data_IF_034821274811
#
_entry.id   IF_034821274811
#
_cell.length_a   1.000
_cell.length_b   1.000
_cell.length_c   1.000
_cell.angle_alpha   90.00
_cell.angle_beta   90.00
_cell.angle_gamma   90.00
#
_symmetry.space_group_name_H-M   'P 1'
#
loop_
_entity.id
_entity.type
_entity.pdbx_description
1 polymer ?
#
# COMPACT_ATOMS: atom_id res chain seq x y z
N UNK A 1 -9.30 6.10 -19.96
CA UNK A 1 -9.12 5.10 -18.72
C UNK A 1 -7.80 5.41 -18.03
N UNK A 2 -7.50 6.19 -16.28
CA UNK A 2 -6.94 6.33 -16.01
C UNK A 2 -6.64 4.99 -15.84
N UNK A 3 -5.60 4.32 -15.32
CA UNK A 3 -4.52 3.20 -14.71
C UNK A 3 -5.87 2.96 -13.58
N UNK A 4 -6.59 1.79 -13.24
CA UNK A 4 -7.20 1.44 -12.20
C UNK A 4 -6.03 0.02 -11.89
N UNK A 5 -5.54 0.46 -11.14
CA UNK A 5 -5.08 -0.29 -9.79
C UNK A 5 -5.49 -1.34 -9.67
N UNK A 6 -4.81 -2.75 -9.68
CA UNK A 6 -5.28 -4.47 -9.45
C UNK A 6 -6.43 -4.41 -8.74
N UNK A 7 -6.02 -3.84 -7.96
CA UNK A 7 -7.27 -4.44 -6.02
C UNK A 7 -8.48 -3.90 -6.77
N UNK A 8 -9.08 -2.91 -7.68
CA UNK A 8 -10.39 -2.82 -7.81
C UNK A 8 -11.06 -4.32 -8.56
N UNK A 9 -9.99 -4.94 -9.01
CA UNK A 9 -10.29 -6.23 -9.66
C UNK A 9 -11.01 -7.15 -8.91
N UNK A 10 -10.08 -6.95 -7.82
CA UNK A 10 -10.76 -8.42 -6.49
C UNK A 10 -11.43 -7.62 -5.40
N UNK A 11 -11.66 -5.93 -5.60
CA UNK A 11 -12.57 -5.35 -4.93
C UNK A 11 -14.37 -5.83 -5.48
N UNK A 12 -14.27 -5.61 -6.78
CA UNK A 12 -15.58 -5.48 -7.49
C UNK A 12 -16.20 -7.50 -7.51
N UNK A 13 -15.03 -8.30 -6.97
CA UNK A 13 -15.79 -9.43 -6.52
C UNK A 13 -16.23 -9.44 -5.14
N UNK A 14 -15.70 -8.79 -4.41
CA UNK A 14 -16.62 -8.68 -2.76
C UNK A 14 -17.93 -9.14 -2.97
N UNK A 15 -18.69 -8.44 -3.61
CA UNK A 15 -20.15 -8.74 -3.67
C UNK A 15 -20.55 -10.42 -3.74
N UNK A 16 -19.01 -11.12 -4.75
CA UNK A 16 -19.41 -12.77 -4.59
C UNK A 16 -19.00 -13.38 -3.70
N UNK A 17 -18.30 -12.87 -2.72
CA UNK A 17 -18.55 -13.43 -1.24
C UNK A 17 -20.55 -14.08 -1.16
N UNK A 18 -20.67 -14.99 -0.21
CA UNK A 18 -21.56 -15.51 0.52
C UNK A 18 -22.41 -14.49 0.83
N UNK A 19 -23.56 -14.35 0.44
CA UNK A 19 -24.28 -12.46 0.62
C UNK A 19 -24.51 -12.28 1.92
N UNK A 20 -24.90 -13.04 3.46
CA UNK A 20 -24.79 -13.30 4.38
C UNK A 20 -23.16 -12.77 5.21
N UNK A 21 -22.18 -13.23 4.46
CA UNK A 21 -20.45 -12.63 4.81
C UNK A 21 -20.80 -10.79 4.52
N UNK A 22 -21.11 -10.54 3.43
CA UNK A 22 -21.43 -9.24 3.02
C UNK A 22 -21.89 -8.09 3.94
N UNK A 23 -23.10 -8.48 3.78
CA UNK A 23 -24.23 -7.96 4.90
C UNK A 23 -23.43 -7.76 6.09
N UNK A 24 -23.35 -8.95 6.92
CA UNK A 24 -22.44 -9.11 7.88
C UNK A 24 -20.79 -8.58 8.00
N UNK A 25 -20.37 -8.52 6.92
CA UNK A 25 -19.21 -7.12 7.22
C UNK A 25 -19.07 -6.19 7.71
N UNK A 26 -18.64 -5.60 8.91
CA UNK A 26 -17.99 -4.25 9.64
C UNK A 26 -17.27 -3.73 8.97
N UNK A 27 -15.98 -4.69 8.54
CA UNK A 27 -14.46 -4.39 8.26
C UNK A 27 -14.13 -4.80 7.23
N UNK A 28 -13.65 -3.79 5.68
CA UNK A 28 -12.92 -4.63 4.76
C UNK A 28 -11.38 -4.47 4.97
N UNK A 29 -10.46 -4.76 5.02
CA UNK A 29 -9.05 -4.13 5.12
C UNK A 29 -8.27 -5.16 3.80
N UNK A 30 -7.10 -4.20 3.38
CA UNK A 30 -6.24 -4.85 2.88
C UNK A 30 -5.08 -5.55 3.85
N UNK A 31 -4.27 -6.64 3.51
CA UNK A 31 -3.85 -7.69 4.78
C UNK A 31 -3.17 -6.32 5.36
N UNK A 32 -2.26 -5.89 5.09
CA UNK A 32 -1.39 -4.82 5.73
C UNK A 32 -1.85 -4.49 6.95
N UNK A 33 -3.18 -3.39 6.56
CA UNK A 33 -4.03 -2.66 7.66
C UNK A 33 -4.60 -3.71 8.50
N UNK A 34 -4.98 -4.81 8.19
CA UNK A 34 -5.58 -5.60 9.12
C UNK A 34 -4.47 -6.30 10.10
N UNK A 35 -3.32 -6.79 9.87
CA UNK A 35 -2.18 -6.87 10.82
C UNK A 35 -2.44 -5.76 11.80
N UNK A 36 -2.28 -4.36 11.42
CA UNK A 36 -1.91 -3.00 11.88
C UNK A 36 -2.97 -3.10 12.77
N UNK A 37 -4.19 -3.11 12.80
CA UNK A 37 -5.48 -3.36 13.52
C UNK A 37 -5.05 -4.47 14.07
N UNK A 38 -5.22 -5.47 13.78
CA UNK A 38 -4.86 -6.76 15.26
C UNK A 38 -4.17 -6.36 16.23
N UNK A 39 -2.86 -5.95 15.65
CA UNK A 39 -1.91 -5.17 17.01
C UNK A 39 -2.21 -4.15 17.65
N UNK A 40 -3.05 -3.30 17.11
CA UNK A 40 -3.60 -2.26 17.68
C UNK A 40 -4.93 -1.84 18.13
N UNK A 41 -5.85 -2.22 17.85
CA UNK A 41 -7.00 -2.14 17.29
C UNK A 41 -7.32 -0.90 16.58
N UNK A 42 -6.46 -0.08 16.07
CA UNK A 42 -6.53 1.07 15.05
C UNK A 42 -7.42 0.51 14.00
N UNK A 43 -8.36 1.76 13.55
CA UNK A 43 -9.30 1.33 12.36
C UNK A 43 -8.62 2.04 11.09
N UNK A 44 -7.33 3.02 12.06
CA UNK A 44 -6.79 3.45 10.47
C UNK A 44 -6.48 3.27 9.73
N UNK A 45 -6.55 3.35 8.53
CA UNK A 45 -5.69 2.84 6.91
C UNK A 45 -4.71 3.84 6.96
N UNK A 46 -3.38 2.87 6.12
CA UNK A 46 -2.96 3.40 5.71
C UNK A 46 -2.96 4.36 4.39
N UNK A 47 -2.35 5.21 4.03
CA UNK A 47 -2.27 5.78 2.57
C UNK A 47 -1.47 5.47 1.61
N UNK A 48 -0.78 3.85 1.92
CA UNK A 48 -0.36 3.04 1.30
C UNK A 48 -1.13 1.55 0.20
N UNK A 49 -1.72 1.27 1.26
CA UNK A 49 -3.04 0.48 0.25
C UNK A 49 -4.17 1.40 0.37
N UNK A 50 -5.00 2.52 0.74
CA UNK A 50 -5.33 3.01 0.34
C UNK A 50 -5.45 3.59 -0.92
N UNK A 51 -4.29 4.38 -1.11
CA UNK A 51 -4.14 5.35 -2.43
C UNK A 51 -3.72 4.02 -3.73
N UNK A 52 -3.15 3.04 -3.45
CA UNK A 52 -2.78 2.37 -4.51
C UNK A 52 -3.85 1.28 -4.67
N UNK A 53 -4.75 0.78 -4.27
CA UNK A 53 -5.42 -0.49 -4.36
C UNK A 53 -6.62 -0.13 -3.57
N UNK A 54 -7.66 1.17 -3.71
CA UNK A 54 -8.72 1.33 -3.38
C UNK A 54 -8.91 2.68 -4.22
N UNK A 55 -8.17 3.54 -4.95
CA UNK A 55 -8.50 4.49 -5.28
C UNK A 55 -8.68 5.69 -4.30
N UNK A 56 -8.12 5.68 -2.83
CA UNK A 56 -8.52 6.56 -2.14
C UNK A 56 -7.58 8.15 -2.73
N UNK A 57 -8.17 9.58 -2.74
CA UNK A 57 -7.11 10.32 -2.86
C UNK A 57 -7.36 11.28 -1.56
N UNK A 58 -5.55 11.48 -1.94
CA UNK A 58 -5.18 12.10 -0.57
C UNK A 58 -5.95 13.43 -0.71
N UNK A 59 -6.07 14.00 -1.33
CA UNK A 59 -6.56 15.02 -1.62
C UNK A 59 -8.04 15.25 -2.19
N UNK A 60 -8.57 14.43 -2.14
CA UNK A 60 -10.05 14.93 -2.57
C UNK A 60 -10.59 13.41 -1.77
N UNK A 61 -9.87 12.66 -0.98
CA UNK A 61 -10.83 11.03 -0.31
C UNK A 61 -11.34 10.18 -1.12
N UNK A 62 -12.35 9.69 -0.46
CA UNK A 62 -13.58 8.91 -1.60
C UNK A 62 -14.29 9.47 -2.47
N UNK A 63 -14.27 8.74 -3.40
CA UNK A 63 -15.07 9.29 -4.63
C UNK A 63 -16.32 8.30 -4.56
N UNK A 64 -17.81 8.88 -3.96
CA UNK A 64 -19.17 8.42 -4.14
C UNK A 64 -19.30 8.04 -5.05
N UNK A 65 -19.31 8.81 -6.20
CA UNK A 65 -19.64 8.77 -7.26
C UNK A 65 -19.16 7.15 -8.26
N UNK A 66 -17.95 7.03 -8.19
CA UNK A 66 -17.11 6.17 -8.57
C UNK A 66 -17.45 4.83 -8.13
N UNK A 67 -17.76 4.74 -6.67
CA UNK A 67 -18.45 3.56 -6.25
C UNK A 67 -20.04 3.43 -6.43
N UNK A 68 -20.66 4.40 -6.46
CA UNK A 68 -22.28 4.20 -7.39
C UNK A 68 -22.00 3.74 -8.37
N UNK A 69 -21.24 4.41 -9.45
CA UNK A 69 -21.17 3.88 -11.01
C UNK A 69 -20.61 2.22 -11.23
N UNK A 70 -20.35 0.85 -9.78
CA UNK A 70 -19.82 0.22 -10.17
C UNK A 70 -20.81 -1.08 -9.51
N UNK A 71 -21.93 -0.45 -8.34
CA UNK A 71 -22.59 -1.00 -7.90
C UNK A 71 -22.38 -1.01 -6.43
N UNK A 72 -21.61 -0.52 -5.90
CA UNK A 72 -20.53 -0.86 -4.55
C UNK A 72 -21.24 0.42 -3.84
N UNK A 73 -22.00 1.57 -3.98
CA UNK A 73 -22.71 2.26 -2.95
C UNK A 73 -22.85 1.97 -1.36
N UNK A 74 -23.15 0.97 -1.36
CA UNK A 74 -23.47 0.41 0.61
C UNK A 74 -21.64 0.62 0.85
N UNK A 75 -20.63 0.40 0.59
CA UNK A 75 -19.34 0.84 0.72
C UNK A 75 -19.09 2.31 1.46
N UNK A 76 -19.87 3.07 1.09
CA UNK A 76 -19.72 4.70 1.16
C UNK A 76 -20.42 5.01 2.66
N UNK A 77 -21.51 3.83 2.66
CA UNK A 77 -22.03 4.35 4.04
C UNK A 77 -21.70 4.66 5.35
N UNK A 78 -22.01 5.38 6.44
CA UNK A 78 -21.38 5.62 7.76
C UNK A 78 -20.31 6.31 7.51
N UNK A 79 -20.51 7.06 6.43
CA UNK A 79 -18.95 7.93 6.30
C UNK A 79 -17.92 6.59 5.91
N UNK A 80 -18.16 5.56 5.35
CA UNK A 80 -17.03 4.76 4.48
C UNK A 80 -16.90 3.87 5.58
N UNK A 81 -17.34 3.51 6.74
CA UNK A 81 -16.91 3.10 8.27
C UNK A 81 -16.36 1.07 7.48
N UNK A 82 -16.72 0.55 6.75
CA UNK A 82 -16.48 -0.32 6.76
C UNK A 82 -14.99 -0.46 5.80
N UNK A 83 -14.62 0.59 4.56
CA UNK A 83 -13.35 0.33 4.13
C UNK A 83 -12.29 1.56 4.67
N UNK A 84 -12.52 2.31 5.31
CA UNK A 84 -11.61 3.23 6.00
C UNK A 84 -11.66 4.81 6.26
N UNK A 85 -12.62 5.21 7.35
CA UNK A 85 -12.55 6.52 7.67
C UNK A 85 -11.69 7.72 8.20
N UNK A 86 -10.88 7.45 8.81
CA UNK A 86 -9.59 7.87 9.03
C UNK A 86 -8.23 6.96 8.41
N UNK A 87 -7.47 8.07 7.65
CA UNK A 87 -6.15 7.71 7.10
C UNK A 87 -4.96 7.93 7.64
N UNK A 88 -3.66 7.04 7.58
CA UNK A 88 -2.49 7.84 7.71
C UNK A 88 -1.40 7.54 7.07
N UNK A 89 -0.50 8.35 7.19
CA UNK A 89 1.01 8.56 6.24
C UNK A 89 1.23 7.17 6.59
N UNK A 90 2.26 6.01 6.36
CA UNK A 90 2.53 4.88 6.07
C UNK A 90 3.95 5.79 7.61
N UNK A 91 3.93 4.75 8.15
CA UNK A 91 4.75 4.70 9.66
C UNK A 91 4.30 5.85 11.25
N UNK A 92 3.01 6.52 10.53
CA UNK A 92 2.31 7.16 11.54
C UNK A 92 2.16 6.52 12.55
N UNK A 93 2.48 6.66 14.03
CA UNK A 93 2.13 6.00 15.60
C UNK A 93 0.87 5.47 15.60
N UNK A 94 0.21 4.44 15.74
CA UNK A 94 -0.80 4.03 15.46
C UNK A 94 -1.70 3.66 17.23
N UNK A 95 -2.85 4.57 17.50
CA UNK A 95 -3.22 4.74 18.69
C UNK A 95 -1.85 4.59 20.11
N UNK A 96 -2.07 3.71 21.50
CA UNK A 96 -0.64 3.46 22.17
C UNK A 96 0.32 2.61 21.47
N UNK A 97 0.16 2.03 20.71
CA UNK A 97 1.01 0.86 19.84
C UNK A 97 0.52 -0.49 20.49
N UNK A 98 0.67 -1.53 20.46
CA UNK A 98 0.92 -2.46 20.74
C UNK A 98 -0.28 -2.75 21.94
N UNK A 99 -1.38 -3.54 21.58
CA UNK A 99 -2.49 -4.21 22.94
C UNK A 99 -1.54 -5.22 23.85
N UNK A 100 -1.65 -5.24 25.05
CA UNK A 100 -1.60 -6.16 25.68
C UNK A 100 -1.60 -7.31 25.40
N UNK A 101 -2.75 -8.00 24.57
CA UNK A 101 -2.82 -9.25 23.83
C UNK A 101 -1.85 -9.83 22.85
N UNK A 102 -1.78 -8.48 21.72
CA UNK A 102 -0.78 -8.37 20.64
C UNK A 102 0.65 -8.49 21.11
N UNK A 103 1.09 -7.54 21.88
CA UNK A 103 2.45 -7.54 23.02
C UNK A 103 2.50 -9.19 23.57
N UNK A 104 1.53 -9.88 24.31
CA UNK A 104 1.39 -11.17 24.76
C UNK A 104 2.12 -12.43 23.26
N UNK A 105 1.03 -12.27 22.42
CA UNK A 105 1.22 -12.96 20.91
C UNK A 105 2.81 -13.27 20.72
N UNK A 106 3.32 -11.79 21.05
CA UNK A 106 4.53 -11.39 19.97
C UNK A 106 5.91 -11.68 21.03
N UNK A 107 5.47 -11.95 22.09
CA UNK A 107 6.52 -11.74 23.43
C UNK A 107 7.06 -10.04 23.37
N UNK A 108 6.73 -9.36 23.57
CA UNK A 108 7.24 -7.69 23.51
C UNK A 108 6.26 -7.21 24.55
N UNK A 109 6.46 -5.93 25.03
CA UNK A 109 5.77 -5.04 26.04
C UNK A 109 4.35 -4.21 25.37
N UNK A 110 3.44 -4.56 26.26
CA UNK A 110 2.60 -3.68 25.49
C UNK A 110 2.64 -2.03 25.38
N UNK A 111 2.22 -1.38 24.49
CA UNK A 111 2.36 -0.18 23.86
C UNK A 111 3.93 -0.20 23.26
N UNK A 112 4.56 -0.55 23.00
CA UNK A 112 5.44 -0.63 21.99
C UNK A 112 4.49 0.21 20.52
N UNK A 113 5.59 0.68 20.23
CA UNK A 113 5.08 1.67 19.02
C UNK A 113 4.78 0.75 17.61
N UNK A 114 3.90 0.80 17.03
CA UNK A 114 3.31 0.39 15.69
C UNK A 114 2.90 1.91 15.05
N UNK A 115 3.85 1.31 13.67
CA UNK A 115 3.72 2.51 12.58
C UNK A 115 2.48 2.02 11.95
N UNK A 116 2.04 2.71 10.98
CA UNK A 116 0.89 2.69 9.96
C UNK A 116 1.34 1.42 9.23
N UNK A 117 0.27 0.64 8.39
CA UNK A 117 1.22 -0.16 7.35
C UNK A 117 1.84 0.25 6.29
N UNK A 118 2.88 -0.98 5.97
CA UNK A 118 2.89 -0.62 4.63
C UNK A 118 2.54 -1.80 3.67
N UNK A 119 2.25 -1.96 2.24
CA UNK A 119 2.46 -3.24 1.74
C UNK A 119 4.05 -3.58 0.93
N UNK A 120 3.89 -5.11 1.29
CA UNK A 120 5.45 -5.59 0.68
C UNK A 120 6.50 -5.31 0.28
N UNK A 121 6.54 -4.72 -1.43
CA UNK A 121 6.93 -4.00 -2.05
C UNK A 121 7.27 -2.33 -1.71
N UNK A 122 6.29 -2.06 -1.16
CA UNK A 122 6.40 -0.72 -1.04
C UNK A 122 7.48 -0.57 0.52
N UNK A 123 7.26 -1.35 1.19
CA UNK A 123 8.05 -1.43 2.48
C UNK A 123 9.51 -1.59 2.08
N UNK A 124 9.92 -2.81 0.96
CA UNK A 124 11.03 -3.36 0.38
C UNK A 124 11.39 -1.59 -0.41
N UNK A 125 10.93 -1.14 -1.12
CA UNK A 125 11.19 0.26 -1.93
C UNK A 125 11.92 1.74 -0.22
N UNK A 126 11.03 1.48 0.55
CA UNK A 126 11.27 2.74 1.70
C UNK A 126 12.66 2.13 2.34
N UNK A 127 12.74 0.52 2.38
CA UNK A 127 14.20 0.19 3.07
C UNK A 127 14.99 0.84 2.25
N UNK A 128 15.31 1.04 0.96
CA UNK A 128 16.52 1.01 -0.05
C UNK A 128 16.53 2.10 -1.10
N UNK A 129 15.27 3.34 -0.83
CA UNK A 129 15.28 4.13 -1.22
C UNK A 129 16.65 5.53 -0.94
N UNK A 130 15.81 5.49 0.20
CA UNK A 130 16.84 6.91 1.05
C UNK A 130 18.43 5.79 1.67
N UNK A 131 18.73 4.55 1.19
CA UNK A 131 20.01 4.78 1.67
C UNK A 131 21.54 5.70 1.52
N UNK A 132 21.96 5.89 2.30
CA UNK A 132 22.94 6.77 2.61
C UNK A 132 24.13 6.07 1.84
N UNK A 133 25.03 7.08 0.61
CA UNK A 133 25.67 5.78 -0.08
C UNK A 133 27.08 6.98 -0.44
N UNK A 134 27.46 8.03 0.79
CA UNK A 134 28.22 8.65 0.66
C UNK A 134 29.21 7.67 0.92
N UNK A 135 30.62 8.32 0.00
CA UNK A 135 31.94 7.44 -0.23
C UNK A 135 31.55 5.93 -1.24
N UNK A 136 30.60 5.72 -1.63
CA UNK A 136 30.44 4.52 -2.71
C UNK A 136 30.72 5.03 -4.04
N UNK A 137 31.47 6.59 -4.26
CA UNK A 137 31.63 6.76 -5.95
C UNK A 137 30.63 6.60 -6.80
N UNK A 138 29.14 6.55 -6.29
CA UNK A 138 28.15 5.91 -6.79
C UNK A 138 27.32 7.16 -7.98
N UNK A 139 26.43 6.83 -8.89
CA UNK A 139 26.49 8.17 -10.10
C UNK A 139 25.24 9.03 -8.99
N UNK A 140 24.34 8.18 -8.09
CA UNK A 140 23.46 9.21 -7.75
C UNK A 140 23.36 9.76 -6.10
N UNK A 141 25.13 9.76 -5.71
CA UNK A 141 25.75 9.97 -4.27
C UNK A 141 25.17 11.37 -3.99
N UNK A 142 25.33 12.50 -4.74
CA UNK A 142 25.32 13.75 -4.78
C UNK A 142 23.87 14.28 -5.20
N UNK A 143 23.09 12.98 -5.12
CA UNK A 143 21.40 13.74 -5.98
C UNK A 143 20.24 12.98 -4.87
N UNK A 144 19.10 13.73 -4.94
CA UNK A 144 18.47 13.71 -4.24
C UNK A 144 17.45 11.86 -4.61
N UNK A 145 16.26 11.67 -3.37
CA UNK A 145 16.05 10.25 -4.01
C UNK A 145 15.13 10.54 -4.48
N UNK A 146 14.37 11.11 -5.34
CA UNK A 146 14.34 11.56 -6.72
C UNK A 146 14.27 10.91 -7.85
N UNK A 147 16.00 11.05 -7.80
CA UNK A 147 17.02 10.85 -8.73
C UNK A 147 17.11 8.99 -8.30
N UNK A 148 16.27 8.39 -7.49
CA UNK A 148 17.03 7.04 -7.80
C UNK A 148 15.34 6.02 -8.09
N UNK A 149 15.77 4.90 -8.30
CA UNK A 149 14.97 3.87 -8.76
C UNK A 149 14.67 2.51 -7.92
N UNK A 150 14.02 2.25 -6.86
CA UNK A 150 13.87 1.31 -5.91
C UNK A 150 13.17 0.36 -6.91
N UNK A 151 14.65 -1.13 -7.09
CA UNK A 151 14.15 -2.42 -7.40
C UNK A 151 13.62 -3.32 -6.71
N UNK A 152 12.46 -3.52 -6.91
CA UNK A 152 11.90 -4.91 -5.58
C UNK A 152 11.92 -6.28 -6.20
N UNK A 153 13.20 -7.08 -5.91
CA UNK A 153 12.99 -8.50 -6.89
C UNK A 153 12.45 -9.73 -6.05
N UNK A 154 11.99 -10.35 -6.74
CA UNK A 154 11.09 -12.02 -6.10
C UNK A 154 10.68 -12.69 -7.49
N UNK A 155 9.93 -12.99 -7.75
CA UNK A 155 9.17 -14.15 -8.62
C UNK A 155 8.76 -13.33 -9.63
N UNK A 156 8.39 -12.06 -9.67
CA UNK A 156 7.83 -10.60 -10.47
C UNK A 156 9.35 -9.45 -9.56
N UNK A 157 9.26 -8.32 -10.35
CA UNK A 157 9.79 -6.89 -9.98
C UNK A 157 9.08 -6.15 -9.91
N UNK A 158 8.86 -5.35 -8.90
CA UNK A 158 8.45 -4.05 -8.86
C UNK A 158 9.58 -2.95 -8.94
N UNK A 159 9.32 -1.66 -9.56
CA UNK A 159 10.11 -0.52 -9.86
C UNK A 159 9.54 0.57 -9.14
N UNK A 160 10.02 1.01 -8.58
CA UNK A 160 9.31 2.71 -7.37
C UNK A 160 10.20 3.46 -7.60
N UNK A 161 9.53 4.41 -8.54
CA UNK A 161 10.19 5.80 -8.24
C UNK A 161 9.67 6.74 -7.36
N UNK A 162 10.39 7.96 -7.32
CA UNK A 162 9.30 8.84 -6.36
C UNK A 162 9.72 10.51 -6.71
N UNK A 163 8.85 11.41 -7.08
CA UNK A 163 8.79 12.66 -7.26
C UNK A 163 8.32 13.70 -6.45
N UNK A 164 9.08 14.88 -6.45
CA UNK A 164 7.96 16.10 -5.92
C UNK A 164 6.57 16.31 -6.79
N UNK A 165 6.34 16.24 -7.88
CA UNK A 165 5.51 16.44 -8.45
C UNK A 165 4.35 15.57 -8.94
N UNK A 166 3.55 14.80 -9.16
CA UNK A 166 2.64 14.20 -10.34
C UNK A 166 3.23 13.55 -11.43
N UNK A 167 3.86 12.68 -11.51
CA UNK A 167 3.98 12.75 -13.27
C UNK A 167 3.55 10.94 -13.59
N UNK A 168 2.64 11.32 -14.57
CA UNK A 168 1.70 10.37 -15.06
C UNK A 168 2.57 10.16 -16.20
N UNK A 169 2.40 8.30 -16.34
CA UNK A 169 3.52 7.92 -17.45
C UNK A 169 2.44 6.49 -17.73
N UNK A 170 2.55 6.46 -19.13
CA UNK A 170 1.87 5.21 -19.91
C UNK A 170 2.37 3.61 -19.12
N UNK A 171 1.30 3.07 -19.16
CA UNK A 171 1.80 2.01 -18.73
C UNK A 171 2.69 1.62 -17.14
N UNK A 172 2.51 2.81 -16.51
CA UNK A 172 3.78 2.94 -15.17
C UNK A 172 1.46 3.30 -13.79
N UNK A 173 1.75 2.51 -13.29
CA UNK A 173 0.89 3.28 -12.02
C UNK A 173 0.96 4.18 -11.30
N UNK A 174 0.00 5.17 -10.97
CA UNK A 174 0.42 6.06 -10.19
C UNK A 174 -0.17 7.13 -11.24
N UNK A 175 0.22 8.54 -10.80
CA UNK A 175 1.11 8.97 -9.28
C UNK A 175 0.58 8.66 -8.17
N UNK A 176 0.79 8.06 -6.90
CA UNK A 176 0.40 7.78 -5.90
C UNK A 176 1.01 8.67 -4.55
N UNK A 177 0.09 9.95 -4.11
CA UNK A 177 0.98 10.78 -2.94
C UNK A 177 0.88 9.88 -1.66
N UNK A 178 2.11 10.02 -1.16
CA UNK A 178 1.89 9.87 0.28
C UNK A 178 2.34 7.99 0.32
N UNK A 179 2.05 7.57 -0.70
CA UNK A 179 2.11 5.79 -0.78
C UNK A 179 3.05 4.84 0.06
N UNK A 180 4.33 5.94 0.07
CA UNK A 180 5.77 4.91 0.43
C UNK A 180 6.75 5.96 1.08
N UNK A 181 6.52 7.03 0.45
CA UNK A 181 7.78 8.28 1.02
C UNK A 181 6.74 9.44 1.28
N UNK A 182 6.42 9.83 2.52
CA UNK A 182 5.89 10.96 3.00
C UNK A 182 6.01 12.20 2.01
N UNK A 183 4.47 12.93 1.46
CA UNK A 183 4.90 14.00 0.56
C UNK A 183 5.57 13.86 -0.69
N UNK A 184 5.71 13.15 -1.19
CA UNK A 184 6.43 12.59 -2.20
C UNK A 184 5.18 11.35 -2.55
N UNK A 185 5.09 11.82 -4.33
CA UNK A 185 4.62 11.34 -5.71
C UNK A 185 5.01 10.00 -5.57
N UNK A 186 4.58 8.65 -5.84
CA UNK A 186 5.08 7.53 -6.21
C UNK A 186 4.55 6.74 -7.30
N UNK A 187 5.28 6.73 -8.41
CA UNK A 187 5.30 5.61 -9.61
C UNK A 187 5.80 4.30 -9.36
N UNK A 188 4.74 3.19 -9.57
CA UNK A 188 5.31 2.09 -9.49
C UNK A 188 5.11 1.50 -11.06
N UNK A 189 6.47 0.46 -11.35
CA UNK A 189 6.58 0.11 -12.35
C UNK A 189 6.09 -1.57 -12.25
N UNK A 190 5.57 -2.49 -12.97
CA UNK A 190 6.05 -4.04 -12.45
C UNK A 190 6.58 -4.38 -14.09
N UNK A 191 7.01 -5.78 -13.84
CA UNK A 191 7.21 -7.08 -14.62
C UNK A 191 7.29 -8.05 -13.90
N UNK A 192 6.38 -8.84 -14.50
CA UNK A 192 5.51 -9.87 -13.85
C UNK A 192 5.62 -10.93 -13.51
N UNK A 193 6.97 -11.33 -14.43
CA UNK A 193 7.93 -12.73 -14.06
C UNK A 193 9.23 -12.22 -14.62
N UNK A 194 9.93 -12.20 -13.18
CA UNK A 194 11.77 -11.80 -13.57
C UNK A 194 12.36 -13.29 -12.64
N UNK A 195 12.55 -13.62 -11.35
CA UNK A 195 12.86 -14.53 -10.45
C UNK A 195 12.07 -16.34 -11.25
N UNK A 196 10.53 -16.02 -11.72
CA UNK A 196 10.06 -17.11 -11.92
C UNK A 196 10.64 -17.31 -13.53
N UNK A 197 10.71 -16.35 -14.50
CA UNK A 197 11.10 -17.07 -15.95
C UNK A 197 12.53 -17.49 -15.73
N UNK A 198 13.46 -16.91 -14.85
CA UNK A 198 15.21 -17.31 -14.96
C UNK A 198 14.70 -19.00 -14.03
N UNK A 199 14.42 -19.24 -13.36
CA UNK A 199 13.75 -20.71 -12.09
C UNK A 199 13.40 -21.63 -13.24
N UNK A 200 12.42 -20.72 -14.34
CA UNK A 200 12.28 -22.07 -15.20
C UNK A 200 12.78 -22.17 -16.48
N UNK A 201 13.28 -20.90 -16.65
CA UNK A 201 14.94 -21.32 -17.87
C UNK A 201 15.69 -22.56 -17.13
N UNK A 202 16.11 -22.38 -15.77
CA UNK A 202 17.09 -23.15 -14.61
C UNK A 202 16.67 -24.92 -14.88
N UNK A 203 15.17 -24.70 -14.86
CA UNK A 203 14.60 -26.15 -14.77
C UNK A 203 14.41 -26.81 -16.17
N UNK A 204 14.47 -26.24 -16.97
CA UNK A 204 14.41 -26.87 -18.59
C UNK A 204 15.54 -27.34 -18.94
N UNK A 205 17.10 -27.17 -18.05
CA UNK A 205 18.07 -27.41 -18.54
C UNK A 205 18.55 -28.30 -17.71
#
# INVERSE_FOLDING_TARGET
MRGIGAALGDVSQLPNLRQSCWKEAAHFFDLPDFLSWKATSSLARSLCTLVCKWTYSPLNGWDDSFWASIGLEDLTENKHSKIGQCTCRPGSPLQRGLTPEAAADLGLEPGTAVGASLIDAHAGGLGVIGADVSGHHLPCENRPITSRLALICGTSSCHMAVSQMPLFVPGVWGPYLSAMVPDLWLNEGGQSATGKLVRNRLKEH
#
